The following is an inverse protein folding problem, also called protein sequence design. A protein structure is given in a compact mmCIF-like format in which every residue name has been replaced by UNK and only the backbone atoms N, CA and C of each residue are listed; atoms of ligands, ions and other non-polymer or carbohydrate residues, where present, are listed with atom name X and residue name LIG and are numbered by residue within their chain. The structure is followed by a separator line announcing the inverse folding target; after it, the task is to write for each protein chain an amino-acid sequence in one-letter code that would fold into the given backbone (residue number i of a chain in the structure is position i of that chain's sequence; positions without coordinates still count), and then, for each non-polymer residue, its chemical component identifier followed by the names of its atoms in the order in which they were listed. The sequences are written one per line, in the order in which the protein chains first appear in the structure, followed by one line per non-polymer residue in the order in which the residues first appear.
data_IF_199900924296
#
_entry.id   IF_199900924296
#
_cell.length_a   1.000
_cell.length_b   1.000
_cell.length_c   1.000
_cell.angle_alpha   90.00
_cell.angle_beta   90.00
_cell.angle_gamma   90.00
#
_symmetry.space_group_name_H-M   'P 1'
#
loop_
_entity.id
_entity.type
_entity.pdbx_description
1 polymer ?
#
# COMPACT_ATOMS: atom_id res chain seq x y z
N UNK A 1 8.22 15.57 -9.75
CA UNK A 1 8.39 14.12 -9.42
C UNK A 1 8.10 14.32 -7.79
N UNK A 2 7.18 13.81 -7.29
CA UNK A 2 7.50 13.21 -5.92
C UNK A 2 7.71 11.91 -5.59
N UNK A 3 8.74 11.09 -5.13
CA UNK A 3 9.19 9.91 -4.96
C UNK A 3 8.36 9.86 -3.65
N UNK A 4 6.82 8.98 -3.72
CA UNK A 4 6.86 8.35 -2.53
C UNK A 4 7.17 7.20 -2.00
N UNK A 5 8.28 7.14 -1.44
CA UNK A 5 9.18 6.14 -0.37
C UNK A 5 7.81 5.76 0.27
N UNK A 6 7.92 4.64 0.33
CA UNK A 6 6.67 3.70 0.92
C UNK A 6 8.02 3.68 1.92
N UNK A 7 6.79 4.29 3.26
CA UNK A 7 7.02 4.34 4.64
C UNK A 7 7.32 3.49 5.36
N UNK A 8 8.60 2.81 5.84
CA UNK A 8 8.47 1.58 6.23
C UNK A 8 7.62 1.76 7.62
N UNK A 9 6.99 1.09 8.16
CA UNK A 9 6.88 1.36 9.66
C UNK A 9 8.04 0.72 10.43
N UNK A 10 8.56 1.65 11.20
CA UNK A 10 9.59 1.75 12.39
C UNK A 10 9.11 1.67 13.64
N UNK A 11 8.45 0.06 13.52
CA UNK A 11 7.88 -0.25 15.20
C UNK A 11 8.89 -0.49 16.25
N UNK A 12 9.43 0.95 16.90
CA UNK A 12 10.19 1.07 18.09
C UNK A 12 9.31 0.06 19.15
N UNK A 13 9.25 -0.89 19.57
CA UNK A 13 9.21 -1.36 21.20
C UNK A 13 9.29 -0.30 22.33
N UNK A 14 8.36 0.73 21.96
CA UNK A 14 8.91 1.74 23.37
C UNK A 14 7.65 1.83 24.17
N UNK A 15 7.52 1.80 25.63
CA UNK A 15 6.58 2.11 26.15
C UNK A 15 5.76 2.98 26.10
N UNK A 16 6.09 4.37 25.28
CA UNK A 16 5.70 5.78 24.95
C UNK A 16 5.85 6.36 23.36
N UNK A 17 6.15 5.62 22.59
CA UNK A 17 6.02 6.06 21.19
C UNK A 17 4.10 5.07 20.77
N UNK A 18 3.38 6.05 20.80
CA UNK A 18 1.91 5.56 20.12
C UNK A 18 2.00 4.81 18.48
N UNK A 19 2.01 3.79 18.19
CA UNK A 19 2.15 3.34 17.01
C UNK A 19 1.26 4.03 15.63
N UNK A 20 1.04 5.35 16.30
CA UNK A 20 0.19 6.65 14.61
C UNK A 20 1.24 7.56 14.40
N UNK A 21 2.82 7.19 14.55
CA UNK A 21 3.31 8.27 14.19
C UNK A 21 4.41 7.38 12.77
N UNK A 22 5.10 8.09 11.70
CA UNK A 22 5.90 7.50 11.02
C UNK A 22 7.43 8.52 11.28
N UNK A 23 8.29 8.16 10.63
CA UNK A 23 9.86 8.82 11.04
C UNK A 23 10.49 9.00 9.35
N UNK A 24 11.01 10.03 9.41
CA UNK A 24 11.64 10.40 8.24
C UNK A 24 12.76 9.75 7.63
N UNK A 25 12.30 8.97 5.88
CA UNK A 25 13.24 8.26 5.38
C UNK A 25 14.13 8.24 5.04
N UNK A 26 14.91 9.54 5.54
CA UNK A 26 16.20 10.57 5.53
C UNK A 26 17.42 10.56 7.09
N UNK A 27 16.18 10.77 8.28
CA UNK A 27 16.87 10.25 9.06
C UNK A 27 16.66 8.79 9.47
N UNK A 28 15.94 8.23 9.46
CA UNK A 28 15.83 6.35 9.29
C UNK A 28 15.84 5.83 8.07
N UNK A 29 17.11 5.53 7.60
CA UNK A 29 17.34 4.32 6.31
C UNK A 29 16.65 3.41 6.39
N UNK A 30 16.28 2.61 5.35
CA UNK A 30 16.23 1.05 4.69
C UNK A 30 17.25 0.62 4.67
N UNK A 31 17.96 -0.40 5.05
CA UNK A 31 19.09 -1.10 5.59
C UNK A 31 18.81 -2.59 5.20
N UNK A 32 18.04 -2.85 5.02
CA UNK A 32 17.25 -4.36 4.48
C UNK A 32 17.51 -5.37 5.56
N UNK A 33 17.81 -5.02 6.74
CA UNK A 33 17.81 -5.77 8.10
C UNK A 33 17.28 -5.42 9.45
N UNK A 34 17.30 -6.61 10.06
CA UNK A 34 16.90 -6.22 11.73
C UNK A 34 17.70 -5.77 12.60
N UNK A 35 17.66 -4.06 13.35
CA UNK A 35 18.56 -3.59 13.93
C UNK A 35 18.06 -2.92 15.25
N UNK A 36 18.68 -3.01 16.06
CA UNK A 36 18.31 -2.32 17.58
C UNK A 36 17.78 -0.86 16.70
N UNK A 37 15.75 -0.59 17.71
CA UNK A 37 15.27 0.72 17.36
C UNK A 37 16.66 2.09 17.61
N UNK A 38 16.76 2.65 17.21
CA UNK A 38 17.06 4.16 17.27
C UNK A 38 16.39 5.10 17.60
N UNK A 39 16.72 4.75 18.93
CA UNK A 39 15.11 6.25 19.59
C UNK A 39 15.39 7.65 18.97
N UNK A 40 16.82 8.20 19.02
CA UNK A 40 17.20 9.84 18.28
C UNK A 40 16.63 9.72 17.29
N UNK A 41 16.33 8.92 16.24
CA UNK A 41 16.23 8.64 15.20
C UNK A 41 14.85 8.85 15.16
N UNK A 42 14.08 8.76 16.01
CA UNK A 42 12.86 8.15 15.89
C UNK A 42 11.96 9.63 16.24
N UNK A 43 12.63 10.21 16.55
CA UNK A 43 12.20 12.31 17.06
C UNK A 43 11.89 12.52 15.81
N UNK A 44 12.35 12.52 14.69
CA UNK A 44 12.30 13.30 13.20
C UNK A 44 10.88 12.77 12.69
N UNK A 45 10.32 13.08 12.90
CA UNK A 45 8.80 12.77 12.62
C UNK A 45 8.18 13.25 11.24
N UNK A 46 7.43 12.08 10.03
CA UNK A 46 7.48 12.50 8.50
C UNK A 46 5.85 12.86 9.00
N UNK A 47 5.22 12.24 9.82
CA UNK A 47 3.59 11.78 9.46
C UNK A 47 2.99 11.69 10.83
N UNK A 48 1.51 11.72 11.14
CA UNK A 48 1.12 11.25 12.29
C UNK A 48 -0.03 11.05 11.80
N UNK A 49 -1.21 9.53 11.91
CA UNK A 49 -1.91 9.58 11.83
C UNK A 49 -2.84 8.63 13.00
N UNK A 50 -4.48 9.44 12.87
CA UNK A 50 -5.36 9.03 14.10
C UNK A 50 -5.71 8.11 14.12
N UNK A 51 -5.47 6.80 13.15
CA UNK A 51 -6.27 5.54 13.35
C UNK A 51 -5.79 4.81 12.01
N UNK A 52 -6.49 3.47 11.97
CA UNK A 52 -6.62 3.14 10.43
C UNK A 52 -7.54 2.49 10.60
N UNK A 53 -8.22 2.14 9.13
CA UNK A 53 -9.91 1.20 8.97
C UNK A 53 -9.30 0.28 8.00
N UNK A 54 -9.99 -0.85 8.44
CA UNK A 54 -9.86 -2.14 7.39
C UNK A 54 -11.05 -1.71 6.42
N UNK A 55 -10.94 -2.07 5.20
CA UNK A 55 -11.56 -2.17 4.18
C UNK A 55 -12.76 -3.73 4.16
N UNK A 56 -13.97 -3.76 4.00
CA UNK A 56 -14.82 -4.86 4.14
C UNK A 56 -14.16 -6.03 3.37
N UNK A 57 -13.88 -6.79 4.09
CA UNK A 57 -12.92 -8.13 2.95
C UNK A 57 -13.99 -9.03 2.60
N UNK A 58 -13.53 -9.62 0.90
CA UNK A 58 -14.09 -10.08 0.00
C UNK A 58 -14.93 -8.82 -0.96
N UNK A 59 -14.56 -7.93 -0.63
CA UNK A 59 -15.27 -6.54 -1.81
C UNK A 59 -14.51 -5.85 -2.66
N UNK A 60 -14.17 -6.04 -3.94
CA UNK A 60 -13.64 -5.40 -4.55
C UNK A 60 -14.25 -3.83 -5.10
N UNK A 61 -15.47 -3.68 -4.55
CA UNK A 61 -16.54 -2.22 -4.88
C UNK A 61 -15.99 -1.75 -3.45
N UNK A 62 -16.37 -2.46 -2.56
CA UNK A 62 -15.66 -1.63 -1.48
C UNK A 62 -14.21 -1.03 -1.79
N UNK A 63 -13.10 -1.93 -1.77
CA UNK A 63 -11.61 -1.28 -2.21
C UNK A 63 -11.72 -0.50 -2.86
N UNK A 64 -12.42 -0.52 -4.33
CA UNK A 64 -12.42 0.80 -5.05
C UNK A 64 -12.67 1.59 -4.92
N UNK A 65 -13.94 1.97 -3.87
CA UNK A 65 -14.34 3.23 -2.99
C UNK A 65 -13.21 4.10 -2.75
N UNK A 66 -12.52 3.15 -1.79
CA UNK A 66 -11.09 3.29 -0.44
C UNK A 66 -10.58 3.73 -1.31
N UNK A 67 -9.77 3.20 -2.73
CA UNK A 67 -8.77 3.62 -3.74
C UNK A 67 -9.11 5.27 -4.09
N UNK A 68 -10.28 5.13 -4.29
CA UNK A 68 -10.73 6.27 -4.86
C UNK A 68 -10.15 7.48 -4.03
N UNK A 69 -10.57 7.55 -3.02
CA UNK A 69 -10.49 8.30 -1.44
C UNK A 69 -8.53 8.66 -1.63
N UNK A 70 -7.89 7.18 -1.27
CA UNK A 70 -6.45 7.46 -1.34
C UNK A 70 -5.70 6.17 -1.57
N UNK A 71 -4.43 5.73 -1.86
CA UNK A 71 -4.08 4.79 -1.59
C UNK A 71 -4.50 3.72 -0.70
N UNK A 72 -4.43 2.53 -0.72
CA UNK A 72 -4.68 1.61 -0.18
C UNK A 72 -3.86 0.12 0.08
N UNK A 73 -3.42 0.09 1.60
CA UNK A 73 -2.11 -1.44 1.39
C UNK A 73 -3.45 -2.50 1.09
N UNK A 74 -2.79 -3.75 1.01
CA UNK A 74 -3.17 -4.72 0.36
C UNK A 74 -2.74 -5.86 0.61
N UNK A 75 -3.44 -7.17 1.03
CA UNK A 75 -2.20 -8.29 1.18
C UNK A 75 -2.53 -9.02 -0.30
N UNK A 76 -1.64 -10.00 -0.90
CA UNK A 76 -2.35 -10.50 -1.94
C UNK A 76 -1.04 -11.65 -2.00
N UNK A 77 -1.26 -12.74 -2.48
CA UNK A 77 -0.32 -13.92 -2.89
C UNK A 77 0.09 -13.67 -4.10
N UNK A 78 1.41 -12.98 -3.76
CA UNK A 78 2.15 -12.42 -4.66
C UNK A 78 3.66 -13.43 -5.04
N UNK A 79 4.16 -14.48 -4.26
CA UNK A 79 5.35 -14.78 -4.49
C UNK A 79 5.59 -15.83 -5.92
N UNK A 80 4.70 -16.07 -6.46
CA UNK A 80 4.81 -17.07 -7.46
C UNK A 80 5.84 -16.31 -8.74
N UNK A 81 6.09 -17.54 -9.69
CA UNK A 81 6.94 -17.54 -10.85
C UNK A 81 6.44 -16.43 -11.73
N UNK A 82 5.39 -16.70 -11.51
CA UNK A 82 4.53 -15.57 -12.60
C UNK A 82 4.49 -14.02 -11.93
N UNK A 83 4.54 -13.67 -10.97
CA UNK A 83 4.78 -12.11 -10.28
C UNK A 83 6.73 -11.83 -10.09
N UNK A 84 7.78 -12.73 -10.47
CA UNK A 84 8.78 -12.51 -10.54
C UNK A 84 9.19 -11.83 -12.37
N UNK A 85 8.62 -12.39 -12.95
CA UNK A 85 8.93 -12.41 -14.25
C UNK A 85 7.52 -10.88 -15.01
N UNK A 86 7.01 -10.65 -14.26
CA UNK A 86 5.80 -9.74 -14.71
C UNK A 86 6.57 -8.56 -15.18
N UNK A 87 6.72 -8.10 -16.31
CA UNK A 87 7.07 -6.80 -16.96
C UNK A 87 5.92 -5.58 -17.32
N UNK A 88 4.66 -6.25 -17.86
CA UNK A 88 3.82 -5.17 -18.33
C UNK A 88 2.68 -6.10 -18.47
N UNK A 89 1.37 -5.22 -19.11
CA UNK A 89 0.41 -5.94 -19.48
C UNK A 89 -0.99 -5.73 -17.96
N UNK A 90 -1.69 -6.51 -18.05
CA UNK A 90 -3.09 -6.61 -17.55
C UNK A 90 -2.51 -7.79 -16.56
N UNK A 91 -2.60 -8.15 -15.49
CA UNK A 91 -1.65 -9.07 -14.96
C UNK A 91 -3.02 -10.18 -15.05
N UNK A 92 -3.50 -11.41 -15.20
CA UNK A 92 -4.36 -12.52 -15.39
C UNK A 92 -3.75 -13.89 -14.81
N UNK A 93 -2.69 -13.75 -14.81
CA UNK A 93 -1.91 -15.47 -14.06
C UNK A 93 -3.17 -16.11 -13.27
N UNK A 94 -2.48 -17.41 -12.96
CA UNK A 94 -2.76 -17.85 -12.28
C UNK A 94 -1.71 -17.56 -10.48
N UNK A 95 -3.39 -17.31 -9.55
CA UNK A 95 -2.66 -17.48 -8.41
C UNK A 95 -3.69 -17.87 -7.19
N UNK A 96 -2.92 -17.95 -6.04
CA UNK A 96 -4.15 -18.71 -5.25
C UNK A 96 -4.74 -17.45 -3.91
N UNK A 97 -4.91 -17.63 -2.78
CA UNK A 97 -5.22 -16.83 -1.99
C UNK A 97 -4.54 -17.20 -0.35
N UNK A 98 -3.65 -17.85 -0.59
CA UNK A 98 -2.89 -17.87 0.72
C UNK A 98 -1.83 -16.82 0.54
N UNK A 99 -2.42 -15.51 1.04
CA UNK A 99 -1.69 -14.07 0.86
C UNK A 99 -0.41 -14.03 1.94
N UNK A 100 0.65 -13.92 0.73
CA UNK A 100 2.12 -13.89 1.35
C UNK A 100 2.80 -12.84 1.55
N UNK A 101 2.10 -11.63 0.41
CA UNK A 101 2.90 -9.92 0.32
C UNK A 101 1.80 -9.26 0.14
N UNK A 102 2.74 -8.39 0.80
CA UNK A 102 2.26 -6.72 1.18
C UNK A 102 2.04 -5.89 0.23
N UNK A 103 1.46 -5.15 -0.44
CA UNK A 103 1.10 -4.36 -1.24
C UNK A 103 0.73 -2.94 -1.23
N UNK A 104 0.49 -1.41 -2.18
CA UNK A 104 0.00 -0.34 -2.22
C UNK A 104 -1.46 -0.44 -3.50
N UNK A 105 -2.18 -0.66 -3.19
CA UNK A 105 -3.22 -0.12 -4.48
C UNK A 105 -3.13 1.54 -4.79
N UNK A 106 -2.99 1.73 -5.67
CA UNK A 106 -2.39 3.15 -5.93
C UNK A 106 -3.45 3.77 -6.28
N UNK A 107 -4.31 2.84 -7.28
CA UNK A 107 -5.32 3.54 -8.83
C UNK A 107 -6.59 2.11 -9.06
N UNK A 108 -7.10 2.62 -10.09
CA UNK A 108 -7.34 1.66 -10.65
C UNK A 108 -7.71 2.10 -12.22
N UNK A 109 -8.06 0.79 -13.23
CA UNK A 109 -8.57 1.67 -14.60
C UNK A 109 -9.04 0.44 -15.71
N UNK A 110 -9.48 0.92 -16.57
CA UNK A 110 -9.62 0.05 -17.58
C UNK A 110 -8.20 0.30 -19.03
N UNK A 111 -8.09 -0.60 -19.24
CA UNK A 111 -7.18 -0.56 -20.50
C UNK A 111 -7.63 -0.46 -22.09
N UNK A 112 -7.15 -0.17 -23.37
CA UNK A 112 -7.99 0.02 -24.43
C UNK A 112 -8.47 -0.99 -24.67
N UNK A 113 -8.47 -2.63 -24.45
CA UNK A 113 -9.48 -3.41 -24.46
C UNK A 113 -10.70 -3.81 -23.79
N UNK A 114 -10.89 -2.65 -22.28
CA UNK A 114 -12.04 -3.19 -22.05
C UNK A 114 -11.25 -4.09 -20.47
N UNK A 115 -10.44 -4.32 -20.21
CA UNK A 115 -9.83 -5.12 -19.13
C UNK A 115 -9.60 -3.98 -17.96
N UNK A 116 -10.64 -4.39 -16.77
CA UNK A 116 -10.28 -3.58 -15.77
C UNK A 116 -9.45 -3.90 -14.87
N UNK A 117 -8.63 -3.21 -14.34
CA UNK A 117 -7.17 -3.67 -13.65
C UNK A 117 -7.18 -2.24 -12.34
N UNK A 118 -6.31 -3.37 -11.35
CA UNK A 118 -5.86 -2.37 -9.88
C UNK A 118 -4.37 -1.99 -10.55
N UNK A 119 -4.09 -0.42 -10.00
CA UNK A 119 -3.04 -0.04 -10.43
C UNK A 119 -1.77 -0.59 -8.95
N UNK A 120 -1.39 -1.44 -8.77
CA UNK A 120 -0.13 -1.82 -7.71
C UNK A 120 0.63 -1.91 -7.20
N UNK A 121 1.41 -0.91 -6.52
CA UNK A 121 2.65 -0.45 -6.01
C UNK A 121 3.67 -1.66 -5.32
N UNK A 122 4.77 -1.97 -6.20
CA UNK A 122 5.66 -3.07 -5.79
C UNK A 122 6.99 -2.60 -4.69
N UNK A 123 7.35 -3.26 -3.82
CA UNK A 123 8.30 -3.05 -3.31
C UNK A 123 9.97 -3.64 -3.83
N UNK A 124 9.93 -3.89 -4.91
CA UNK A 124 10.85 -4.29 -5.94
C UNK A 124 11.68 -3.79 -6.63
N UNK A 125 11.45 -2.30 -6.60
CA UNK A 125 12.58 -1.58 -7.08
C UNK A 125 11.91 -1.33 -8.75
N UNK A 126 12.49 -0.01 -9.14
CA UNK A 126 11.67 0.39 -10.32
C UNK A 126 12.19 -0.26 -11.90
N UNK A 127 12.97 -1.12 -11.75
CA UNK A 127 13.64 -1.82 -13.02
C UNK A 127 12.33 -3.26 -13.11
N UNK A 128 11.64 -3.68 -12.12
CA UNK A 128 11.10 -4.51 -12.05
C UNK A 128 8.90 -3.81 -13.00
N UNK A 129 8.49 -4.98 -13.22
CA UNK A 129 7.11 -4.59 -13.73
C UNK A 129 7.07 -3.18 -14.99
N UNK A 130 5.92 -2.21 -14.36
CA UNK A 130 5.78 -1.18 -15.23
C UNK A 130 6.64 -0.09 -13.98
N UNK A 131 8.22 0.35 -14.18
CA UNK A 131 8.61 1.42 -13.33
C UNK A 131 8.42 0.55 -11.95
N UNK A 132 7.98 -0.35 -11.53
CA UNK A 132 8.08 -0.77 -10.09
C UNK A 132 6.15 -0.94 -9.83
N UNK A 133 5.21 -0.80 -10.75
CA UNK A 133 4.04 -0.72 -10.45
C UNK A 133 3.53 -2.43 -11.20
N UNK A 134 2.65 -2.96 -11.38
CA UNK A 134 1.84 -4.09 -11.12
C UNK A 134 0.85 -3.34 -11.67
N UNK A 135 -0.35 -3.77 -12.49
CA UNK A 135 -1.64 -4.14 -13.02
C UNK A 135 -2.11 -5.35 -13.23
N UNK A 136 -2.99 -5.48 -11.65
CA UNK A 136 -3.68 -6.79 -11.78
C UNK A 136 -5.18 -6.58 -11.97
N UNK A 137 -5.40 -7.75 -12.86
CA UNK A 137 -6.88 -8.00 -13.30
C UNK A 137 -7.71 -8.08 -12.31
N UNK A 138 -9.02 -6.54 -12.51
CA UNK A 138 -10.16 -6.81 -11.36
C UNK A 138 -11.55 -7.25 -11.95
N UNK A 139 -12.06 -7.01 -11.07
CA UNK A 139 -13.48 -7.86 -11.35
C UNK A 139 -13.61 -9.14 -12.13
N UNK A 140 -12.69 -9.94 -11.63
CA UNK A 140 -12.61 -11.72 -12.28
C UNK A 140 -13.73 -12.51 -11.57
N UNK A 141 -14.88 -12.18 -11.54
CA UNK A 141 -16.11 -12.78 -10.74
C UNK A 141 -16.10 -13.78 -9.52
N UNK A 142 -15.05 -13.04 -8.44
CA UNK A 142 -15.15 -14.07 -7.57
C UNK A 142 -14.45 -12.56 -6.28
N UNK A 143 -15.00 -12.65 -5.12
CA UNK A 143 -15.52 -11.56 -4.17
C UNK A 143 -14.01 -11.39 -4.14
N UNK A 144 -13.36 -11.98 -3.49
CA UNK A 144 -11.70 -11.92 -2.79
C UNK A 144 -11.01 -10.87 -4.05
N UNK A 145 -11.26 -11.07 -5.37
CA UNK A 145 -10.18 -10.47 -6.38
C UNK A 145 -9.63 -11.23 -6.92
N UNK A 146 -8.87 -11.07 -7.70
CA UNK A 146 -7.50 -11.66 -8.28
C UNK A 146 -6.21 -11.76 -6.98
N UNK A 147 -5.80 -12.90 -6.85
CA UNK A 147 -4.75 -13.10 -6.09
C UNK A 147 -4.91 -12.95 -4.10
N UNK A 148 -6.74 -12.49 -3.93
CA UNK A 148 -6.93 -12.35 -2.90
C UNK A 148 -6.94 -10.57 -2.53
N UNK A 149 -6.85 -9.84 -3.41
CA UNK A 149 -6.30 -8.47 -3.58
C UNK A 149 -7.96 -7.74 -2.53
N UNK A 150 -8.84 -7.95 -2.37
CA UNK A 150 -9.97 -7.80 -1.54
C UNK A 150 -10.39 -8.16 -0.32
N UNK A 151 -8.96 -9.68 0.20
CA UNK A 151 -9.33 -9.79 1.54
C UNK A 151 -8.74 -9.50 2.51
N UNK A 152 -7.92 -8.79 2.88
CA UNK A 152 -7.46 -8.05 3.49
C UNK A 152 -6.44 -6.66 2.81
N UNK A 153 -7.31 -5.66 3.52
CA UNK A 153 -7.08 -4.37 2.84
C UNK A 153 -7.25 -3.36 3.77
N UNK A 154 -6.42 -2.22 4.20
CA UNK A 154 -6.38 -1.06 4.74
C UNK A 154 -6.06 0.08 4.86
N UNK A 155 -6.65 1.04 5.41
CA UNK A 155 -5.98 2.44 4.97
C UNK A 155 -5.48 3.55 6.10
N UNK A 156 -4.64 4.13 6.05
CA UNK A 156 -4.60 5.15 7.36
C UNK A 156 -5.55 6.16 7.59
N UNK A 157 -6.24 6.52 8.61
CA UNK A 157 -6.57 7.62 8.82
C UNK A 157 -5.92 8.78 9.22
N UNK A 158 -5.55 9.57 8.47
CA UNK A 158 -4.69 11.05 8.85
C UNK A 158 -5.14 11.69 10.16
N UNK A 159 -4.53 12.25 11.26
CA UNK A 159 -4.90 13.35 12.36
C UNK A 159 -4.90 14.41 11.09
N UNK A 160 -6.20 15.26 11.16
CA UNK A 160 -6.56 16.77 10.83
C UNK A 160 -5.29 17.44 11.54
N UNK A 161 -4.13 18.01 10.43
CA UNK A 161 -3.23 19.06 11.44
C UNK A 161 -4.02 20.44 11.58
N UNK A 162 -4.07 20.11 13.40
CA UNK A 162 -4.12 21.50 14.09
C UNK A 162 -3.81 23.26 13.24
N UNK A 163 -4.35 23.59 12.00
CA UNK A 163 -3.30 24.72 11.36
C UNK A 163 -4.52 24.52 10.13
N UNK A 164 -5.21 25.94 10.18
CA UNK A 164 -6.17 26.39 9.02
C UNK A 164 -7.57 26.21 9.32
N UNK A 165 -8.30 26.57 10.15
CA UNK A 165 -9.19 26.79 9.79
C UNK A 165 -9.82 28.41 9.44
N UNK A 166 -9.88 28.18 8.43
CA UNK A 166 -10.36 29.51 8.15
C UNK A 166 -10.52 31.03 8.41
N UNK A 167 -9.95 32.01 8.01
CA UNK A 167 -10.00 33.22 8.14
C UNK A 167 -11.27 33.40 6.63
N UNK A 168 -12.14 32.92 7.26
CA UNK A 168 -13.36 33.61 6.54
C UNK A 168 -14.41 34.13 7.21
N UNK A 169 -14.30 35.08 7.84
CA UNK A 169 -15.72 36.23 8.36
C UNK A 169 -15.10 37.10 8.05
#
# INVERSE_FOLDING_TARGET
MALTKVAKLVTCSMPSITYKQTVSPTSYQYIGKNETCDIEKTKNIAARIASYESVPSNSEEALQKAVSMQPVTAGIEGGGMAFRHYSSGVFSGGCGMSLDHGVTVVGFGENEYGIEYWLVKYSWGQNWGEGGYMRIRKNVGFPQGLCGIAMYASYPVVQPSLGIWLYMY
#
